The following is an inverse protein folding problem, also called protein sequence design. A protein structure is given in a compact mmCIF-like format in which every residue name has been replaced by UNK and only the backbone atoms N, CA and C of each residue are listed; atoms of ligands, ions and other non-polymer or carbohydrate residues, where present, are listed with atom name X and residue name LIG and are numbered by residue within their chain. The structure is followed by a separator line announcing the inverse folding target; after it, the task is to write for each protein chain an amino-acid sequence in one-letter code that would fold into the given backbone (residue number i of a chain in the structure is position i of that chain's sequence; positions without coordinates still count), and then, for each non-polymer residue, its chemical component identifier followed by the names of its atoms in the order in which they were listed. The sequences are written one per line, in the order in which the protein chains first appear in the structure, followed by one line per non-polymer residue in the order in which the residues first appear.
data_IF_109376317299
#
_entry.id   IF_109376317299
#
_cell.length_a   1.000
_cell.length_b   1.000
_cell.length_c   1.000
_cell.angle_alpha   90.00
_cell.angle_beta   90.00
_cell.angle_gamma   90.00
#
_symmetry.space_group_name_H-M   'P 1'
#
loop_
_entity.id
_entity.type
_entity.pdbx_description
1 polymer ?
#
# COMPACT_ATOMS: atom_id res chain seq x y z
N UNK A 1 35.24 22.46 -1.42
CA UNK A 1 33.66 22.85 -0.54
C UNK A 1 33.37 24.18 -1.17
N UNK A 2 34.01 24.66 -2.19
CA UNK A 2 33.71 26.16 -2.83
C UNK A 2 32.69 25.98 -4.06
N UNK A 3 32.88 25.06 -4.82
CA UNK A 3 31.71 24.04 -5.75
C UNK A 3 30.74 23.83 -5.66
N UNK A 4 29.99 23.17 -4.51
CA UNK A 4 29.08 22.73 -4.05
C UNK A 4 28.04 23.84 -3.72
N UNK A 5 28.60 25.04 -3.30
CA UNK A 5 27.55 26.06 -2.87
C UNK A 5 27.74 27.17 -4.27
N UNK A 6 28.45 26.84 -5.19
CA UNK A 6 28.70 27.78 -6.29
C UNK A 6 26.74 26.68 -7.64
N UNK A 7 26.90 25.26 -7.18
CA UNK A 7 25.98 24.63 -7.71
C UNK A 7 24.99 24.58 -7.50
N UNK A 8 24.51 24.76 -5.96
CA UNK A 8 24.06 25.52 -5.06
C UNK A 8 22.51 26.64 -6.16
N UNK A 9 23.52 27.62 -6.39
CA UNK A 9 22.86 28.72 -6.78
C UNK A 9 22.23 29.02 -8.30
N UNK A 10 22.95 28.08 -8.83
CA UNK A 10 22.62 27.67 -10.34
C UNK A 10 21.36 26.80 -10.57
N UNK A 11 21.16 25.67 -10.09
CA UNK A 11 20.18 24.64 -10.46
C UNK A 11 19.82 23.79 -8.85
N UNK A 12 18.45 25.08 -8.42
CA UNK A 12 18.45 24.11 -6.94
C UNK A 12 17.31 23.44 -6.68
N UNK A 13 16.72 23.09 -8.51
CA UNK A 13 15.86 22.19 -8.48
C UNK A 13 16.36 20.67 -9.34
N UNK A 14 17.37 20.79 -10.10
CA UNK A 14 17.90 19.86 -10.12
C UNK A 14 19.00 18.80 -8.60
N UNK A 15 19.11 19.90 -8.02
CA UNK A 15 19.83 19.21 -6.58
C UNK A 15 19.10 18.67 -5.61
N UNK A 16 17.52 19.69 -5.60
CA UNK A 16 16.53 19.29 -5.02
C UNK A 16 16.28 17.57 -4.99
N UNK A 17 16.22 17.74 -6.18
CA UNK A 17 15.89 16.02 -6.78
C UNK A 17 17.06 15.16 -6.60
N UNK A 18 18.34 15.56 -6.51
CA UNK A 18 19.16 14.53 -6.60
C UNK A 18 19.37 14.49 -4.69
N UNK A 19 18.95 15.12 -3.72
CA UNK A 19 19.03 14.91 -2.29
C UNK A 19 17.45 14.73 -2.35
N UNK A 20 16.41 14.80 -2.25
CA UNK A 20 14.91 14.17 -2.36
C UNK A 20 13.84 13.56 -2.42
N UNK A 21 14.66 13.44 -3.90
CA UNK A 21 14.13 12.04 -5.11
C UNK A 21 12.99 13.07 -6.09
N UNK A 22 12.63 12.45 -6.87
CA UNK A 22 11.48 13.05 -8.09
C UNK A 22 10.32 13.67 -7.17
N UNK A 23 9.58 14.93 -7.81
CA UNK A 23 8.72 14.79 -7.14
C UNK A 23 7.74 14.30 -7.95
N UNK A 24 7.13 13.90 -7.19
CA UNK A 24 5.33 12.88 -7.41
C UNK A 24 4.01 13.54 -7.38
N UNK A 25 3.41 14.09 -7.61
CA UNK A 25 2.24 14.88 -7.85
C UNK A 25 0.90 13.70 -7.56
N UNK A 26 0.82 12.97 -6.64
CA UNK A 26 -0.48 11.96 -6.16
C UNK A 26 -1.88 12.81 -6.69
N UNK A 27 -2.18 13.48 -6.98
CA UNK A 27 -3.38 14.45 -7.27
C UNK A 27 -3.28 13.68 -8.76
N UNK A 28 -2.61 13.77 -9.62
CA UNK A 28 -2.60 14.07 -11.09
C UNK A 28 -2.34 12.52 -11.66
N UNK A 29 -2.72 11.29 -10.35
CA UNK A 29 -2.98 9.92 -10.84
C UNK A 29 -4.08 9.69 -10.35
N UNK A 30 -4.97 10.79 -9.77
CA UNK A 30 -6.49 10.48 -9.57
C UNK A 30 -7.73 11.31 -10.89
N UNK A 31 -8.60 10.11 -11.01
CA UNK A 31 -9.41 10.41 -11.91
C UNK A 31 -10.31 11.70 -11.55
N UNK A 32 -10.49 12.79 -12.68
CA UNK A 32 -11.51 13.88 -12.32
C UNK A 32 -13.24 13.25 -11.78
N UNK A 33 -13.64 13.91 -11.82
CA UNK A 33 -14.75 13.78 -11.34
C UNK A 33 -15.49 13.71 -12.71
N UNK A 34 -15.38 14.57 -13.87
CA UNK A 34 -15.92 14.45 -15.14
C UNK A 34 -15.58 12.90 -15.77
N UNK A 35 -14.31 12.82 -15.85
CA UNK A 35 -13.55 11.02 -16.13
C UNK A 35 -14.18 10.01 -15.67
N UNK A 36 -15.34 10.14 -14.64
CA UNK A 36 -16.01 9.13 -14.04
C UNK A 36 -17.92 9.27 -14.02
N UNK A 37 -18.07 10.11 -14.72
CA UNK A 37 -19.01 10.31 -14.88
C UNK A 37 -20.01 11.39 -14.13
N UNK A 38 -19.62 11.75 -12.87
CA UNK A 38 -20.18 12.35 -11.98
C UNK A 38 -20.23 13.91 -12.53
N UNK A 39 -21.42 14.51 -12.41
CA UNK A 39 -22.08 15.86 -12.63
C UNK A 39 -23.15 16.40 -11.63
N UNK A 40 -23.12 18.00 -11.37
CA UNK A 40 -23.54 18.55 -11.03
C UNK A 40 -25.50 18.32 -11.21
N UNK A 41 -25.95 17.52 -12.28
CA UNK A 41 -27.29 17.82 -12.90
C UNK A 41 -28.05 16.87 -12.00
N UNK A 42 -29.27 17.60 -11.70
CA UNK A 42 -29.96 16.80 -10.99
C UNK A 42 -31.15 15.59 -11.07
N UNK A 43 -30.55 14.78 -11.95
CA UNK A 43 -30.97 13.37 -12.45
C UNK A 43 -30.80 12.08 -11.29
N UNK A 44 -31.44 11.20 -11.42
CA UNK A 44 -31.11 10.20 -10.95
C UNK A 44 -29.85 9.06 -11.66
N UNK A 45 -29.42 9.34 -12.53
CA UNK A 45 -28.47 8.91 -13.46
C UNK A 45 -27.09 9.48 -13.62
N UNK A 46 -27.20 10.84 -12.98
CA UNK A 46 -26.20 11.54 -12.22
C UNK A 46 -25.45 11.28 -10.86
N UNK A 47 -26.98 11.49 -9.76
CA UNK A 47 -26.41 10.64 -9.11
C UNK A 47 -25.99 8.84 -8.36
N UNK A 48 -26.52 8.38 -9.19
CA UNK A 48 -25.85 6.91 -9.48
C UNK A 48 -24.11 7.00 -9.84
N UNK A 49 -24.01 7.78 -10.86
CA UNK A 49 -22.50 7.91 -10.99
C UNK A 49 -21.79 9.04 -10.21
N UNK A 50 -22.00 9.69 -9.26
CA UNK A 50 -21.64 10.56 -8.33
C UNK A 50 -21.37 9.24 -6.81
N UNK A 51 -21.91 8.72 -6.50
CA UNK A 51 -22.47 7.53 -5.58
C UNK A 51 -21.20 7.09 -6.14
N UNK A 52 -21.39 6.28 -7.03
CA UNK A 52 -20.22 5.41 -8.29
C UNK A 52 -18.12 6.42 -7.95
N UNK A 53 -18.28 7.18 -8.23
CA UNK A 53 -17.37 7.83 -8.35
C UNK A 53 -16.95 8.33 -7.16
N UNK A 54 -17.59 8.45 -6.15
CA UNK A 54 -17.36 8.57 -4.52
C UNK A 54 -16.75 7.09 -3.77
N UNK A 55 -17.75 6.00 -4.27
CA UNK A 55 -16.55 4.40 -4.39
C UNK A 55 -15.36 4.74 -5.01
N UNK A 56 -14.78 5.38 -5.58
CA UNK A 56 -13.90 4.97 -6.73
C UNK A 56 -12.71 5.89 -5.73
N UNK A 57 -13.26 6.81 -5.05
CA UNK A 57 -12.13 7.89 -4.37
C UNK A 57 -11.67 6.78 -3.05
N UNK A 58 -13.09 6.00 -2.60
CA UNK A 58 -13.12 5.59 -1.12
C UNK A 58 -11.74 4.53 -1.25
N UNK A 59 -12.19 3.56 -2.63
CA UNK A 59 -11.15 3.11 -3.08
C UNK A 59 -9.77 3.51 -2.98
N UNK A 60 -9.40 4.15 -3.88
CA UNK A 60 -7.74 5.09 -3.84
C UNK A 60 -7.07 4.92 -2.51
N UNK A 61 -8.16 5.35 -1.63
CA UNK A 61 -7.79 5.45 -0.07
C UNK A 61 -7.51 4.20 0.68
N UNK A 62 -8.31 3.16 0.13
CA UNK A 62 -8.25 1.83 0.99
C UNK A 62 -7.28 0.85 0.29
N UNK A 63 -7.95 0.41 -1.21
CA UNK A 63 -7.10 -0.40 -1.98
C UNK A 63 -5.82 -0.23 -2.68
N UNK A 64 -5.94 1.40 -2.87
CA UNK A 64 -4.93 1.74 -3.95
C UNK A 64 -5.63 2.16 -5.23
N UNK A 65 -6.71 0.94 -5.49
CA UNK A 65 -7.15 1.14 -7.03
C UNK A 65 -8.72 2.03 -7.51
N UNK A 66 -9.49 1.93 -8.07
CA UNK A 66 -10.45 2.14 -8.39
C UNK A 66 -10.21 3.47 -9.20
N UNK A 67 -10.36 5.10 -8.50
CA UNK A 67 -9.96 5.95 -9.41
C UNK A 67 -8.87 6.35 -9.50
N UNK A 68 -7.77 4.82 -9.24
CA UNK A 68 -6.12 5.38 -9.92
C UNK A 68 -6.04 5.49 -10.89
N UNK A 69 -5.60 6.38 -11.80
CA UNK A 69 -4.92 6.63 -13.15
C UNK A 69 -4.14 5.54 -13.43
N UNK A 70 -3.05 4.88 -12.53
CA UNK A 70 -2.45 4.15 -12.59
C UNK A 70 -2.68 2.42 -12.38
N UNK A 71 -3.89 2.58 -12.10
CA UNK A 71 -4.62 0.84 -12.27
C UNK A 71 -4.17 0.31 -11.09
N UNK A 72 -3.46 0.97 -9.99
CA UNK A 72 -2.95 0.57 -8.67
C UNK A 72 -2.50 1.49 -7.68
N UNK A 73 -1.72 1.21 -6.85
CA UNK A 73 -1.52 1.87 -5.18
C UNK A 73 -0.63 3.34 -6.11
N UNK A 74 -0.97 4.28 -5.43
CA UNK A 74 -0.12 5.32 -5.89
C UNK A 74 1.31 5.30 -5.27
N UNK A 75 1.99 6.07 -5.92
CA UNK A 75 3.31 6.13 -5.07
C UNK A 75 4.41 6.33 -6.10
N UNK A 76 5.79 6.29 -5.56
CA UNK A 76 7.37 6.25 -6.47
C UNK A 76 7.89 5.19 -5.94
N UNK A 77 9.23 5.12 -6.46
CA UNK A 77 9.73 4.04 -6.29
C UNK A 77 11.26 4.45 -6.93
N UNK A 78 12.46 4.60 -6.07
CA UNK A 78 13.28 5.06 -6.71
C UNK A 78 14.90 5.17 -5.91
N UNK A 79 15.69 4.73 -6.76
CA UNK A 79 17.07 4.38 -5.71
C UNK A 79 17.55 6.46 -5.59
N UNK A 80 18.10 6.76 -4.22
CA UNK A 80 18.87 8.03 -3.78
C UNK A 80 20.02 7.83 -3.72
N UNK A 81 20.55 8.39 -4.29
CA UNK A 81 22.10 8.56 -4.25
C UNK A 81 22.43 8.66 -2.80
N UNK A 82 22.81 8.20 -2.09
CA UNK A 82 23.48 8.83 -0.54
C UNK A 82 25.12 9.70 -0.60
N UNK A 83 25.24 10.93 -0.03
CA UNK A 83 26.76 11.57 0.10
C UNK A 83 27.65 10.75 0.59
N UNK A 84 27.81 8.86 1.01
CA UNK A 84 28.86 8.45 1.49
C UNK A 84 28.65 7.08 0.37
N UNK A 85 29.89 6.35 0.80
CA UNK A 85 29.90 5.09 0.30
C UNK A 85 29.75 4.50 1.08
N UNK A 86 30.23 2.91 0.32
CA UNK A 86 30.13 1.42 1.28
C UNK A 86 30.66 0.42 0.43
N UNK A 87 31.36 -1.14 1.20
CA UNK A 87 32.32 -1.85 0.61
C UNK A 87 31.30 -2.85 0.12
N UNK A 88 31.44 -2.88 -1.23
CA UNK A 88 30.50 -3.77 -2.05
C UNK A 88 30.94 -5.86 -1.15
N UNK A 89 30.54 -6.64 -0.77
CA UNK A 89 30.59 -7.71 0.08
C UNK A 89 31.27 -8.91 -1.31
N UNK A 90 30.75 -8.44 -2.18
CA UNK A 90 30.92 -9.46 -3.55
C UNK A 90 32.43 -9.14 -3.99
N UNK A 91 33.02 -7.91 -3.99
CA UNK A 91 34.00 -7.80 -5.31
C UNK A 91 35.33 -7.09 -3.97
N UNK A 92 34.69 -6.66 -2.78
CA UNK A 92 35.48 -5.92 -1.62
C UNK A 92 36.06 -4.34 -2.35
N UNK A 93 35.06 -3.69 -3.34
CA UNK A 93 35.07 -2.36 -3.53
C UNK A 93 34.84 -1.49 -2.78
N UNK A 94 35.10 -0.16 -2.63
CA UNK A 94 34.14 0.76 -2.19
C UNK A 94 33.62 1.90 -3.16
N UNK A 95 32.51 1.55 -3.18
CA UNK A 95 31.31 2.02 -4.17
C UNK A 95 29.93 3.06 -3.30
N UNK A 96 29.41 3.50 -4.45
CA UNK A 96 28.61 4.41 -3.76
C UNK A 96 27.28 4.06 -3.92
N UNK A 97 27.04 4.44 -2.45
CA UNK A 97 26.18 3.81 -1.90
C UNK A 97 24.21 4.63 -1.79
N UNK A 98 23.65 3.78 -1.93
CA UNK A 98 21.94 4.47 -2.51
C UNK A 98 21.30 3.86 -1.27
N UNK A 99 20.10 4.55 -1.01
CA UNK A 99 19.08 3.95 -0.20
C UNK A 99 17.61 3.81 -1.14
N UNK A 100 17.17 3.02 -0.95
CA UNK A 100 15.35 2.82 -2.20
C UNK A 100 14.99 3.03 -0.83
N UNK A 101 13.64 3.89 -1.68
CA UNK A 101 12.65 4.41 -1.31
C UNK A 101 11.41 4.06 -2.00
N UNK A 102 10.58 3.31 -1.41
CA UNK A 102 9.29 3.32 -1.80
C UNK A 102 7.97 3.48 -1.12
N UNK A 103 7.30 4.77 -1.72
CA UNK A 103 6.53 5.63 -1.36
C UNK A 103 5.03 4.47 -1.91
N UNK A 104 5.17 3.48 -2.42
CA UNK A 104 4.22 2.41 -2.57
C UNK A 104 3.66 1.99 -1.85
N UNK A 105 2.41 2.32 -1.05
CA UNK A 105 2.34 1.28 0.05
C UNK A 105 2.24 -0.69 -0.56
N UNK A 106 2.35 -1.35 0.42
CA UNK A 106 2.84 -2.88 -0.06
C UNK A 106 1.85 -3.54 1.38
N UNK A 107 0.75 -3.16 1.20
CA UNK A 107 -0.29 -4.17 2.15
C UNK A 107 0.10 -4.14 3.13
N UNK A 108 1.35 -4.08 3.63
CA UNK A 108 1.93 -4.52 5.14
C UNK A 108 1.67 -3.78 6.35
N UNK A 109 0.32 -4.36 7.05
CA UNK A 109 -0.04 -3.45 8.51
C UNK A 109 0.58 -4.10 9.67
N UNK A 110 1.41 -3.86 10.40
CA UNK A 110 2.43 -4.36 11.56
C UNK A 110 1.36 -4.84 12.72
N UNK A 111 0.31 -4.38 12.88
CA UNK A 111 -0.36 -4.96 13.74
C UNK A 111 -1.78 -5.87 13.08
N UNK A 112 -1.85 -6.51 12.01
CA UNK A 112 -2.79 -7.35 11.69
C UNK A 112 -2.15 -8.12 11.03
N UNK A 113 -0.84 -7.95 10.28
CA UNK A 113 0.34 -9.23 9.79
C UNK A 113 0.98 -9.91 10.97
N UNK A 114 1.10 -9.28 12.05
CA UNK A 114 2.14 -9.86 13.12
C UNK A 114 0.45 -11.21 13.38
N UNK A 115 -0.48 -10.60 13.25
CA UNK A 115 -1.75 -11.51 14.07
C UNK A 115 -1.68 -12.79 13.07
N UNK A 116 -1.46 -12.63 12.02
CA UNK A 116 -1.86 -13.48 10.73
C UNK A 116 -0.37 -14.14 10.31
N UNK A 117 1.02 -14.44 10.56
CA UNK A 117 1.72 -14.53 10.34
C UNK A 117 2.41 -13.76 9.40
N UNK A 118 2.88 -12.30 9.39
CA UNK A 118 3.53 -11.71 8.49
C UNK A 118 3.30 -11.92 7.62
N UNK A 119 2.38 -11.82 6.88
CA UNK A 119 1.67 -11.31 5.31
C UNK A 119 0.85 -10.41 4.67
N UNK A 120 1.66 -10.15 3.81
CA UNK A 120 1.08 -8.40 3.17
C UNK A 120 -0.77 -8.52 2.69
N UNK A 121 -1.19 -7.77 2.27
CA UNK A 121 -2.57 -7.70 2.35
C UNK A 121 -2.81 -6.93 0.40
N UNK A 122 -2.99 -7.54 -0.76
CA UNK A 122 -3.01 -7.03 -2.19
C UNK A 122 -4.16 -6.18 -1.72
N UNK A 123 -5.01 -6.25 -1.07
CA UNK A 123 -6.76 -5.07 -0.95
C UNK A 123 -6.11 -4.17 -0.11
N UNK A 124 -5.09 -3.94 0.79
CA UNK A 124 -5.27 -2.58 1.57
C UNK A 124 -3.72 -2.08 1.16
N UNK A 125 -3.33 -1.71 -0.05
CA UNK A 125 -2.49 -1.27 -0.48
C UNK A 125 -2.74 0.58 -0.75
N UNK A 126 -3.32 1.03 -0.22
CA UNK A 126 -4.14 2.32 -0.44
C UNK A 126 -3.17 3.12 0.51
N UNK A 127 -3.81 4.57 0.29
CA UNK A 127 -3.17 5.51 1.22
C UNK A 127 -3.20 5.97 2.49
N UNK A 128 -4.42 5.32 3.03
CA UNK A 128 -4.59 5.53 4.43
C UNK A 128 -4.37 3.94 4.93
N UNK A 129 -4.03 2.64 4.70
CA UNK A 129 -3.48 1.46 5.05
C UNK A 129 -2.04 1.89 4.92
N UNK A 130 -1.85 2.48 3.79
CA UNK A 130 -0.25 2.69 4.35
C UNK A 130 0.22 3.80 4.92
N UNK A 131 -0.14 4.68 5.44
CA UNK A 131 0.14 5.32 6.69
C UNK A 131 -0.19 4.60 7.69
N UNK A 132 -0.88 4.00 8.20
CA UNK A 132 -1.12 3.08 9.26
C UNK A 132 0.30 2.30 9.51
N UNK A 133 0.53 1.28 8.35
CA UNK A 133 1.87 0.60 7.90
C UNK A 133 2.93 1.54 8.35
N UNK A 134 3.16 2.68 8.08
CA UNK A 134 4.37 3.69 8.20
C UNK A 134 4.57 4.13 9.60
N UNK A 135 3.49 4.32 10.17
CA UNK A 135 3.47 4.52 11.85
C UNK A 135 3.76 3.45 12.47
N UNK A 136 3.43 2.29 12.05
CA UNK A 136 3.59 0.74 12.99
C UNK A 136 5.34 0.46 12.99
N UNK A 137 6.22 1.07 11.73
CA UNK A 137 7.51 0.97 11.12
C UNK A 137 8.14 1.60 11.24
N UNK A 138 7.62 2.98 12.11
CA UNK A 138 8.56 3.88 12.17
C UNK A 138 9.01 3.74 13.91
N UNK A 139 10.09 2.49 14.05
CA UNK A 139 10.97 2.36 15.15
C UNK A 139 12.35 3.36 15.55
N UNK A 140 12.38 4.19 16.33
CA UNK A 140 13.32 5.57 16.37
C UNK A 140 14.90 4.63 16.68
N UNK A 141 14.63 3.29 16.99
CA UNK A 141 15.74 2.70 17.51
C UNK A 141 16.56 2.18 15.88
N UNK A 142 15.99 1.93 15.13
CA UNK A 142 15.89 1.14 13.30
C UNK A 142 16.84 1.94 13.32
N UNK A 143 16.36 3.65 12.74
CA UNK A 143 16.79 4.64 12.30
C UNK A 143 18.22 5.60 12.99
N UNK A 144 18.21 5.82 14.63
CA UNK A 144 19.64 5.42 15.27
C UNK A 144 20.42 4.56 14.41
N UNK A 145 20.08 3.39 14.42
CA UNK A 145 21.12 2.41 14.01
C UNK A 145 21.95 2.72 12.49
N UNK A 146 21.04 2.91 11.34
CA UNK A 146 21.67 3.28 10.54
C UNK A 146 22.34 4.46 10.41
N UNK A 147 22.17 5.02 11.22
CA UNK A 147 23.15 6.77 11.36
C UNK A 147 24.27 6.04 12.07
N UNK A 148 24.59 4.82 12.91
CA UNK A 148 25.74 4.37 13.95
C UNK A 148 26.86 3.53 12.61
N UNK A 149 25.76 3.23 11.91
CA UNK A 149 26.94 2.38 10.83
C UNK A 149 27.59 3.55 10.47
N UNK A 150 29.01 3.03 10.60
CA UNK A 150 30.09 3.70 10.55
C UNK A 150 30.62 4.30 8.47
N UNK A 151 31.26 4.92 8.77
CA UNK A 151 32.00 5.92 7.24
C UNK A 151 31.57 4.71 6.10
N UNK A 152 31.79 3.39 6.12
CA UNK A 152 31.89 2.67 4.87
C UNK A 152 31.28 1.43 5.45
N UNK A 153 29.76 1.05 5.95
CA UNK A 153 29.15 0.16 5.82
C UNK A 153 29.33 -1.37 4.52
N UNK A 154 29.34 -2.43 4.88
CA UNK A 154 29.11 -3.41 4.05
C UNK A 154 27.76 -3.46 3.15
N UNK A 155 27.78 -3.19 2.10
CA UNK A 155 26.75 -3.03 0.94
C UNK A 155 26.53 -4.24 -0.53
N UNK A 156 25.34 -4.27 -1.04
CA UNK A 156 25.33 -5.82 -1.59
C UNK A 156 24.35 -4.94 -3.03
N UNK A 157 24.50 -5.16 -3.92
CA UNK A 157 23.92 -4.78 -5.40
C UNK A 157 22.89 -5.46 -5.26
N UNK A 158 21.51 -4.61 -5.10
CA UNK A 158 20.49 -5.31 -5.49
C UNK A 158 19.48 -4.69 -6.25
N UNK A 159 18.59 -5.14 -7.34
CA UNK A 159 17.89 -5.16 -8.36
C UNK A 159 16.72 -4.35 -7.85
N UNK A 160 16.18 -3.33 -8.18
CA UNK A 160 14.59 -3.14 -7.51
C UNK A 160 13.82 -2.54 -8.51
N UNK A 161 12.60 -2.77 -8.90
CA UNK A 161 11.36 -1.79 -9.60
C UNK A 161 11.45 -0.35 -9.24
N UNK A 162 11.18 0.37 -10.09
CA UNK A 162 10.94 2.07 -10.19
C UNK A 162 10.49 2.56 -10.49
N UNK A 163 9.53 3.34 -10.01
CA UNK A 163 8.23 4.02 -10.57
C UNK A 163 8.64 5.64 -10.25
N UNK A 164 8.82 6.59 -11.33
CA UNK A 164 9.37 7.77 -11.22
C UNK A 164 8.37 8.39 -12.67
N UNK A 165 8.06 10.03 -12.09
CA UNK A 165 7.04 10.64 -12.89
C UNK A 165 7.54 11.31 -13.62
N UNK A 166 6.82 11.22 -15.16
CA UNK A 166 7.52 11.35 -16.53
C UNK A 166 7.19 13.06 -16.36
N UNK A 167 8.56 13.67 -16.70
CA UNK A 167 8.49 15.32 -16.60
C UNK A 167 8.55 15.46 -18.18
N UNK A 168 7.78 17.14 -17.91
CA UNK A 168 7.47 17.91 -18.89
C UNK A 168 8.90 18.50 -19.50
N UNK A 169 9.14 19.06 -20.48
CA UNK A 169 10.81 20.19 -21.08
C UNK A 169 10.84 21.18 -19.74
N UNK A 170 9.86 21.33 -18.81
CA UNK A 170 10.27 22.55 -17.72
C UNK A 170 10.36 21.63 -15.97
N UNK A 171 10.15 20.09 -16.25
CA UNK A 171 10.74 19.83 -15.30
C UNK A 171 9.23 19.08 -14.19
N UNK A 172 8.33 19.67 -14.78
CA UNK A 172 7.02 19.31 -13.97
C UNK A 172 6.44 17.83 -14.68
N UNK A 173 6.14 17.25 -13.50
CA UNK A 173 5.18 16.25 -13.65
C UNK A 173 4.18 15.94 -14.23
N UNK A 174 4.19 15.05 -15.31
CA UNK A 174 3.13 15.37 -16.38
C UNK A 174 1.46 14.29 -16.04
N UNK A 175 1.90 13.88 -14.72
CA UNK A 175 0.61 12.61 -14.65
C UNK A 175 0.41 11.26 -14.91
N UNK A 176 1.92 11.04 -15.16
CA UNK A 176 2.35 9.97 -15.83
C UNK A 176 3.72 8.84 -15.24
N UNK A 177 3.51 7.94 -15.17
CA UNK A 177 4.49 7.44 -14.50
C UNK A 177 5.69 6.28 -15.35
N UNK A 178 6.66 6.46 -15.46
CA UNK A 178 7.65 6.05 -15.84
C UNK A 178 8.20 4.16 -15.00
N UNK A 179 7.40 3.57 -15.56
CA UNK A 179 7.89 2.27 -14.87
C UNK A 179 9.18 1.74 -15.44
N UNK A 180 10.27 0.79 -14.45
CA UNK A 180 11.50 0.27 -14.65
C UNK A 180 12.14 -0.81 -13.71
N UNK A 181 13.16 -0.98 -14.02
CA UNK A 181 14.03 -1.73 -12.63
C UNK A 181 15.38 -1.19 -13.05
N UNK A 182 16.39 -1.25 -11.51
CA UNK A 182 17.22 -0.50 -11.42
C UNK A 182 18.30 -1.22 -10.35
N UNK A 183 19.68 -0.95 -10.62
CA UNK A 183 20.64 -2.08 -10.01
C UNK A 183 21.77 -1.16 -9.17
N UNK A 184 21.54 -0.45 -7.81
CA UNK A 184 22.26 0.13 -6.68
C UNK A 184 22.93 -0.77 -5.28
N UNK A 185 23.74 -0.34 -5.05
CA UNK A 185 24.56 -0.62 -3.81
C UNK A 185 23.34 -0.22 -2.76
N UNK A 186 23.10 -1.24 -1.75
CA UNK A 186 22.21 -0.88 -0.58
C UNK A 186 23.35 -1.84 0.52
N UNK A 187 23.39 -0.65 1.96
CA UNK A 187 23.61 -1.48 2.55
C UNK A 187 23.11 -2.31 2.99
N UNK A 188 23.80 -3.48 3.50
CA UNK A 188 23.35 -4.97 4.01
C UNK A 188 22.33 -4.86 4.70
N UNK A 189 22.66 -4.30 5.59
CA UNK A 189 21.75 -4.03 6.93
C UNK A 189 20.32 -3.00 6.77
N UNK A 190 20.18 -2.44 5.85
CA UNK A 190 18.96 -1.55 5.19
C UNK A 190 18.24 -2.66 4.22
N UNK A 191 19.21 -3.53 3.18
CA UNK A 191 18.15 -4.47 2.67
C UNK A 191 17.79 -5.76 4.01
N UNK A 192 18.44 -6.28 4.54
CA UNK A 192 17.39 -7.31 5.77
C UNK A 192 16.64 -6.02 6.27
N UNK A 193 16.18 -4.92 6.39
CA UNK A 193 15.07 -4.44 6.75
C UNK A 193 14.07 -3.97 5.74
N UNK A 194 14.41 -4.70 4.63
CA UNK A 194 13.12 -4.35 3.62
C UNK A 194 12.29 -5.58 3.73
N UNK A 195 11.19 -5.01 2.84
CA UNK A 195 9.83 -6.00 2.58
C UNK A 195 10.90 -7.01 1.66
N UNK A 196 10.41 -8.18 1.86
CA UNK A 196 10.94 -9.22 0.83
C UNK A 196 9.63 -9.39 -0.30
N UNK A 197 8.95 -8.74 -0.24
CA UNK A 197 7.66 -8.46 -1.30
C UNK A 197 8.38 -7.04 -2.37
N UNK A 198 9.15 -6.93 -1.65
CA UNK A 198 10.07 -5.75 -2.81
C UNK A 198 11.05 -6.27 -3.56
N UNK A 199 11.35 -7.51 -3.60
CA UNK A 199 12.44 -8.33 -4.43
C UNK A 199 12.12 -8.86 -5.42
N UNK A 200 12.27 -9.08 -6.63
CA UNK A 200 11.26 -10.22 -7.64
C UNK A 200 11.52 -11.81 -7.43
N UNK A 201 12.26 -11.37 -6.29
CA UNK A 201 12.24 -13.16 -5.80
C UNK A 201 11.53 -13.64 -4.75
N UNK A 202 11.17 -12.39 -4.39
CA UNK A 202 10.04 -12.88 -3.43
C UNK A 202 10.57 -13.41 -1.80
N UNK A 203 12.23 -13.17 -1.88
CA UNK A 203 12.90 -13.67 -0.67
C UNK A 203 13.87 -12.29 -0.68
N UNK A 204 14.09 -12.10 0.37
CA UNK A 204 15.22 -10.63 0.91
C UNK A 204 16.62 -11.64 0.83
N UNK A 205 17.74 -10.99 -0.01
CA UNK A 205 18.81 -11.45 -0.21
C UNK A 205 19.88 -11.25 0.56
N UNK A 206 19.34 -10.42 1.28
CA UNK A 206 20.19 -10.00 2.74
C UNK A 206 20.28 -10.86 3.69
N UNK A 207 18.56 -11.22 4.34
CA UNK A 207 18.13 -12.76 5.08
C UNK A 207 17.35 -13.56 4.51
N UNK A 208 18.04 -14.65 3.93
CA UNK A 208 17.33 -15.57 3.00
C UNK A 208 15.73 -16.51 3.66
N UNK A 209 16.07 -15.91 4.97
CA UNK A 209 15.39 -16.64 5.99
C UNK A 209 13.52 -16.04 5.84
N UNK A 210 13.45 -15.31 5.21
CA UNK A 210 12.55 -13.97 5.31
C UNK A 210 11.86 -14.38 3.47
N UNK A 211 10.89 -14.60 3.19
CA UNK A 211 9.93 -14.41 2.27
C UNK A 211 8.39 -13.92 2.68
N UNK A 212 8.65 -13.40 0.84
CA UNK A 212 6.93 -13.05 0.90
C UNK A 212 5.78 -14.07 0.73
N UNK A 213 4.89 -13.73 1.49
CA UNK A 213 3.62 -14.07 1.76
C UNK A 213 2.51 -13.41 1.34
N UNK A 214 2.14 -13.42 0.37
CA UNK A 214 0.12 -12.71 -0.14
C UNK A 214 -0.56 -12.97 -0.13
N UNK A 215 -1.52 -12.85 0.79
CA UNK A 215 -2.97 -12.94 1.27
C UNK A 215 -3.85 -12.40 0.58
N UNK A 216 -5.47 -12.80 0.48
CA UNK A 216 -6.30 -11.60 -0.28
C UNK A 216 -6.00 -11.02 -1.50
N UNK A 217 -5.63 -11.95 -2.71
CA UNK A 217 -5.37 -11.20 -4.06
C UNK A 217 -6.47 -11.93 -4.92
N UNK A 218 -7.17 -10.22 -5.18
CA UNK A 218 -8.74 -10.56 -5.77
C UNK A 218 -8.24 -10.61 -7.42
N UNK A 219 -8.27 -11.63 -7.72
CA UNK A 219 -8.21 -11.85 -9.45
C UNK A 219 -9.57 -10.97 -9.58
N UNK A 220 -9.06 -9.65 -10.58
CA UNK A 220 -9.79 -8.78 -10.83
C UNK A 220 -10.94 -9.55 -11.99
N UNK A 221 -12.34 -8.96 -11.54
CA UNK A 221 -13.30 -9.70 -12.55
C UNK A 221 -13.24 -8.48 -13.29
N UNK A 222 -12.66 -8.62 -14.90
CA UNK A 222 -12.73 -7.89 -15.65
C UNK A 222 -14.16 -7.53 -16.05
N UNK A 223 -14.50 -6.07 -15.98
CA UNK A 223 -15.86 -6.03 -16.78
C UNK A 223 -15.39 -5.17 -17.68
N UNK A 224 -15.35 -6.46 -18.93
CA UNK A 224 -15.94 -5.72 -20.59
C UNK A 224 -16.58 -5.74 -20.84
N UNK A 225 -16.82 -3.78 -20.87
CA UNK A 225 -17.75 -3.00 -21.10
C UNK A 225 -18.00 -3.04 -22.81
N UNK A 226 -18.62 -4.07 -22.94
CA UNK A 226 -19.32 -3.71 -25.18
C UNK A 226 -20.66 -3.46 -24.99
N UNK A 227 -21.01 -2.38 -25.38
CA UNK A 227 -22.07 -1.96 -26.03
C UNK A 227 -22.70 -2.83 -27.05
N UNK A 228 -23.99 -3.68 -26.73
CA UNK A 228 -24.62 -3.55 -27.26
C UNK A 228 -25.97 -4.61 -26.90
N UNK A 229 -26.86 -4.25 -27.15
CA UNK A 229 -28.20 -5.11 -27.50
C UNK A 229 -28.94 -6.49 -26.99
N UNK A 230 -29.69 -6.57 -25.81
CA UNK A 230 -30.92 -7.61 -25.64
C UNK A 230 -30.16 -9.18 -25.58
N UNK A 231 -30.81 -9.53 -24.27
CA UNK A 231 -30.75 -10.79 -23.82
C UNK A 231 -30.10 -11.91 -22.86
N UNK A 232 -30.31 -11.76 -21.83
CA UNK A 232 -29.67 -12.89 -20.59
C UNK A 232 -28.28 -13.30 -21.34
N UNK A 233 -27.84 -12.75 -20.67
CA UNK A 233 -25.92 -13.14 -20.05
C UNK A 233 -25.86 -13.98 -18.94
N UNK A 234 -25.76 -14.76 -18.48
CA UNK A 234 -25.48 -15.56 -17.55
C UNK A 234 -23.90 -15.13 -16.72
N UNK A 235 -23.31 -14.11 -15.76
CA UNK A 235 -22.17 -14.33 -15.19
C UNK A 235 -21.86 -15.64 -14.29
N UNK A 236 -20.69 -15.70 -15.90
CA UNK A 236 -20.10 -17.31 -14.95
C UNK A 236 -19.12 -16.80 -14.37
N UNK A 237 -18.96 -16.32 -13.04
CA UNK A 237 -17.30 -16.04 -12.03
C UNK A 237 -17.44 -17.40 -11.64
N UNK A 238 -16.18 -18.05 -12.15
CA UNK A 238 -15.38 -18.93 -11.82
C UNK A 238 -14.35 -18.83 -10.90
N UNK A 239 -14.86 -18.95 -9.81
CA UNK A 239 -14.04 -19.11 -8.46
C UNK A 239 -12.96 -20.20 -8.35
N UNK A 240 -11.57 -19.69 -8.86
CA UNK A 240 -10.62 -20.44 -7.89
C UNK A 240 -10.23 -20.27 -6.72
N UNK A 241 -11.12 -20.50 -5.81
CA UNK A 241 -10.74 -20.50 -4.55
C UNK A 241 -8.90 -21.49 -4.61
N UNK A 242 -8.01 -20.58 -4.13
CA UNK A 242 -6.67 -21.51 -4.08
C UNK A 242 -6.87 -22.36 -2.81
N UNK A 243 -6.50 -23.41 -2.98
CA UNK A 243 -6.75 -24.64 -1.91
C UNK A 243 -6.37 -23.99 -0.36
N UNK A 244 -7.19 -23.80 0.08
CA UNK A 244 -7.03 -23.34 1.34
C UNK A 244 -5.90 -24.29 1.99
N UNK A 245 -4.27 -23.88 2.72
CA UNK A 245 -3.60 -24.94 3.25
C UNK A 245 -4.34 -25.64 4.37
N UNK A 246 -4.21 -27.15 3.69
CA UNK A 246 -5.24 -27.65 4.90
C UNK A 246 -4.92 -27.17 6.40
N UNK A 247 -5.89 -26.86 6.84
CA UNK A 247 -5.91 -26.69 7.90
C UNK A 247 -6.02 -27.88 8.98
N UNK A 248 -5.51 -28.39 9.60
CA UNK A 248 -4.84 -29.63 10.48
C UNK A 248 -6.37 -29.74 10.96
N UNK A 249 -6.95 -30.38 10.52
CA UNK A 249 -8.50 -30.87 11.31
C UNK A 249 -8.05 -31.19 12.75
N UNK A 250 -8.73 -29.90 13.53
CA UNK A 250 -8.66 -29.71 15.01
C UNK A 250 -9.03 -31.38 15.66
N UNK A 251 -8.75 -32.17 15.78
CA UNK A 251 -8.89 -33.33 16.50
C UNK A 251 -9.88 -33.35 17.10
N UNK A 252 -11.32 -33.50 17.63
CA UNK A 252 -12.31 -33.28 18.22
C UNK A 252 -12.02 -34.36 19.37
N UNK A 253 -11.82 -34.47 20.42
CA UNK A 253 -11.77 -34.93 21.86
C UNK A 253 -12.72 -35.20 22.22
N UNK A 254 -13.55 -36.15 21.94
CA UNK A 254 -15.08 -36.90 22.66
C UNK A 254 -14.43 -36.62 24.01
N UNK A 255 -14.52 -36.42 25.13
CA UNK A 255 -14.92 -37.04 26.79
C UNK A 255 -16.05 -37.40 26.24
N UNK A 256 -15.61 -38.60 27.57
CA UNK A 256 -17.03 -40.05 27.71
C UNK A 256 -18.15 -39.40 28.70
N UNK A 257 -18.61 -38.30 27.87
CA UNK A 257 -20.29 -38.36 28.78
C UNK A 257 -20.90 -37.39 27.46
N UNK A 258 -20.88 -37.64 26.29
CA UNK A 258 -21.60 -37.34 25.33
C UNK A 258 -22.54 -36.30 25.33
N UNK A 259 -22.39 -35.22 25.95
CA UNK A 259 -23.14 -33.93 26.26
C UNK A 259 -22.39 -32.52 25.21
N UNK A 260 -23.09 -32.71 24.11
CA UNK A 260 -23.27 -31.30 22.99
C UNK A 260 -22.86 -29.98 23.98
N UNK A 261 -21.99 -29.36 23.51
CA UNK A 261 -21.46 -28.11 23.69
C UNK A 261 -21.75 -27.08 22.84
N UNK A 262 -22.93 -26.22 22.57
CA UNK A 262 -23.28 -25.52 22.09
C UNK A 262 -22.55 -24.50 22.20
N UNK A 263 -21.25 -24.11 21.14
CA UNK A 263 -20.17 -22.57 20.98
C UNK A 263 -21.50 -21.35 21.29
N UNK A 264 -21.60 -21.06 22.09
CA UNK A 264 -22.82 -19.75 22.52
C UNK A 264 -21.53 -18.83 21.75
N UNK A 265 -22.61 -17.90 20.79
CA UNK A 265 -21.96 -17.08 19.63
C UNK A 265 -22.39 -15.66 20.33
N UNK A 266 -23.54 -15.62 22.00
CA UNK A 266 -23.71 -14.64 22.41
C UNK A 266 -22.29 -13.82 23.06
N UNK A 267 -20.91 -14.36 23.39
CA UNK A 267 -19.44 -13.82 23.32
C UNK A 267 -19.31 -12.70 22.77
N UNK A 268 -19.58 -11.26 22.90
CA UNK A 268 -18.66 -10.35 21.89
C UNK A 268 -17.12 -10.78 22.51
N UNK A 269 -16.39 -10.39 21.65
CA UNK A 269 -14.65 -10.55 21.60
C UNK A 269 -14.48 -9.80 23.10
N UNK A 270 -14.13 -9.89 24.02
CA UNK A 270 -13.76 -9.68 25.41
C UNK A 270 -12.33 -8.81 25.18
N UNK A 271 -12.56 -7.69 23.77
CA UNK A 271 -11.15 -6.49 23.80
C UNK A 271 -11.21 -5.68 23.54
N UNK A 272 -10.95 -4.96 24.11
CA UNK A 272 -11.54 -3.88 24.75
C UNK A 272 -11.84 -2.16 23.25
N UNK A 273 -10.84 -2.50 22.29
CA UNK A 273 -10.64 -2.35 21.28
C UNK A 273 -11.72 -2.28 20.41
N UNK A 274 -12.28 -3.98 20.41
CA UNK A 274 -13.61 -4.08 19.70
C UNK A 274 -15.06 -3.76 20.56
N UNK A 275 -14.85 -3.40 22.02
CA UNK A 275 -15.36 -2.92 22.31
C UNK A 275 -15.92 -1.10 22.55
N UNK A 276 -14.27 -0.81 22.66
CA UNK A 276 -14.92 1.05 22.05
C UNK A 276 -15.43 1.18 20.36
N UNK A 277 -14.90 0.65 20.12
CA UNK A 277 -15.69 0.41 18.17
C UNK A 277 -17.07 0.20 17.87
N UNK A 278 -17.70 -0.79 18.54
CA UNK A 278 -19.01 -1.04 19.06
C UNK A 278 -19.95 0.15 19.85
N UNK A 279 -19.26 0.82 20.20
CA UNK A 279 -20.07 1.75 21.32
C UNK A 279 -19.71 2.97 20.39
N UNK A 280 -19.02 3.35 19.43
CA UNK A 280 -18.83 4.36 18.64
C UNK A 280 -20.27 4.68 17.59
N UNK A 281 -20.01 3.35 17.03
CA UNK A 281 -21.24 3.32 15.96
C UNK A 281 -22.19 3.32 16.20
N UNK A 282 -22.71 2.72 17.98
CA UNK A 282 -24.50 2.84 18.21
C UNK A 282 -24.32 4.72 18.57
N UNK A 283 -23.38 5.32 19.19
CA UNK A 283 -23.43 6.26 19.42
C UNK A 283 -23.79 7.58 18.15
N UNK A 284 -23.19 6.81 16.93
CA UNK A 284 -23.36 7.43 15.87
C UNK A 284 -24.75 7.42 15.39
N UNK A 285 -24.66 6.04 15.73
CA UNK A 285 -26.53 5.67 14.68
C UNK A 285 -27.15 6.11 15.65
N UNK A 286 -27.18 6.52 17.02
CA UNK A 286 -28.03 7.21 17.63
C UNK A 286 -28.40 8.58 17.03
N UNK A 287 -27.54 9.60 16.96
CA UNK A 287 -27.33 10.74 16.51
C UNK A 287 -28.10 10.75 15.38
N UNK A 288 -27.77 9.73 14.08
CA UNK A 288 -28.27 10.13 12.69
C UNK A 288 -30.06 9.67 12.85
N UNK A 289 -30.10 8.67 13.56
CA UNK A 289 -31.91 8.82 13.83
C UNK A 289 -32.42 9.46 14.67
N UNK A 290 -31.97 10.46 15.66
CA UNK A 290 -32.45 11.58 16.30
C UNK A 290 -32.00 12.93 15.21
N UNK A 291 -31.34 12.52 14.24
CA UNK A 291 -31.16 13.94 13.34
C UNK A 291 -32.18 13.83 12.60
N UNK A 292 -32.44 12.61 11.99
CA UNK A 292 -33.63 11.96 11.31
C UNK A 292 -34.81 12.46 11.90
N UNK A 293 -34.95 12.12 13.29
CA UNK A 293 -36.89 12.11 13.57
C UNK A 293 -36.92 13.99 13.56
N UNK A 294 -35.61 14.76 14.26
CA UNK A 294 -36.10 16.03 14.47
C UNK A 294 -36.30 16.82 12.81
N UNK A 295 -35.70 16.42 11.74
CA UNK A 295 -36.01 16.83 10.09
C UNK A 295 -37.58 16.47 9.81
N UNK A 296 -37.83 15.33 10.57
CA UNK A 296 -39.71 14.52 10.34
C UNK A 296 -40.34 15.61 11.12
N UNK A 297 -39.99 16.22 12.22
CA UNK A 297 -41.35 16.52 13.27
C UNK A 297 -41.03 18.29 12.81
N UNK A 298 -40.11 18.64 11.84
CA UNK A 298 -39.68 20.11 11.33
C UNK A 298 -40.72 20.54 10.07
N UNK A 299 -41.25 19.75 9.59
CA UNK A 299 -42.46 20.08 8.58
C UNK A 299 -43.84 19.76 9.10
#
# INVERSE_FOLDING_TARGET
MSGFFSDIMSDMKGMEQNLLGPDYLYWKRILKPSDMGMSDDGNFGALANDISGLINYVEVLVSGKGGSTTGGPLGDKFFLKTGGQCTDVASNKLVDRYIYINNIPSGNIPFISSGLGGTDFTEFEGLIPGTLSDLGKLNPLGLFKSFMMGENPPCMAVTLATVTPVTDANGNDTGQDNDGTDTKFLAVADVKNMDPCTFPSKTNPADPTQTCTETFVNSGCDYDSDSSSSSKQKSKCKYKYSTIPKIKKYRKNKNKSGKMIMQDFSKLPDDLYVKVFYACISVFSLYVLYRFIQRYHKK
#
